data_IF_959839005109
#
_entry.id   IF_959839005109
#
_cell.length_a   1.000
_cell.length_b   1.000
_cell.length_c   1.000
_cell.angle_alpha   90.00
_cell.angle_beta   90.00
_cell.angle_gamma   90.00
#
_symmetry.space_group_name_H-M   'P 1'
#
loop_
_entity.id
_entity.type
_entity.pdbx_description
1 polymer ?
#
# COMPACT_ATOMS: atom_id res chain seq x y z
N UNK A 1 27.35 3.08 0.50
CA UNK A 1 26.47 3.50 2.02
C UNK A 1 25.49 1.64 1.49
N UNK A 2 26.17 1.19 2.68
CA UNK A 2 25.14 -0.41 3.02
C UNK A 2 24.18 -0.32 3.12
N UNK A 3 23.33 -1.48 3.85
CA UNK A 3 21.86 -1.02 4.09
C UNK A 3 21.62 -0.72 5.68
N UNK A 4 22.40 -0.90 6.69
CA UNK A 4 22.28 -0.30 7.46
C UNK A 4 22.50 0.96 7.63
N UNK A 5 23.49 2.05 7.09
CA UNK A 5 23.52 3.23 7.17
C UNK A 5 22.67 4.11 6.33
N UNK A 6 21.65 3.21 5.02
CA UNK A 6 20.99 3.74 4.59
C UNK A 6 19.35 3.67 5.50
N UNK A 7 19.29 2.78 6.32
CA UNK A 7 18.26 2.13 7.19
C UNK A 7 18.39 3.60 8.21
N UNK A 8 19.10 3.62 8.74
CA UNK A 8 19.70 4.78 9.51
C UNK A 8 19.49 5.95 8.81
N UNK A 9 19.97 6.10 8.15
CA UNK A 9 19.99 7.64 7.12
C UNK A 9 18.10 7.69 7.13
N UNK A 10 17.38 6.93 6.75
CA UNK A 10 15.90 7.63 6.69
C UNK A 10 15.00 7.39 7.93
N UNK A 11 15.61 6.62 9.01
CA UNK A 11 15.12 6.76 10.21
C UNK A 11 15.43 8.05 10.98
N UNK A 12 16.87 8.62 11.02
CA UNK A 12 17.12 9.59 11.47
C UNK A 12 16.11 10.99 10.54
N UNK A 13 15.88 11.45 9.06
CA UNK A 13 15.07 11.74 8.28
C UNK A 13 13.94 11.96 8.69
N UNK A 14 13.53 10.13 9.20
CA UNK A 14 12.01 10.50 9.83
C UNK A 14 11.43 10.93 10.88
N UNK A 15 12.08 10.53 11.63
CA UNK A 15 12.23 10.76 13.39
C UNK A 15 11.89 11.74 14.05
N UNK A 16 13.05 12.51 13.37
CA UNK A 16 14.04 13.73 13.83
C UNK A 16 13.16 14.88 13.30
N UNK A 17 12.44 14.55 12.16
CA UNK A 17 12.07 15.75 11.27
C UNK A 17 10.95 16.71 11.70
N UNK A 18 11.36 18.17 11.65
CA UNK A 18 10.59 19.35 12.48
C UNK A 18 9.23 19.92 11.21
N UNK A 19 9.71 19.34 9.97
CA UNK A 19 8.85 19.44 9.12
C UNK A 19 8.33 18.45 7.71
N UNK A 20 7.76 18.76 7.37
CA UNK A 20 6.84 17.67 6.35
C UNK A 20 7.95 17.14 5.60
N UNK A 21 8.22 18.32 4.75
CA UNK A 21 9.39 18.07 3.79
C UNK A 21 10.67 16.95 4.19
N UNK A 22 11.10 17.18 5.28
CA UNK A 22 11.83 16.33 5.83
C UNK A 22 11.76 14.79 5.44
N UNK A 23 10.85 14.37 5.70
CA UNK A 23 9.77 13.44 5.43
C UNK A 23 9.86 12.59 4.01
N UNK A 24 8.97 13.66 3.56
CA UNK A 24 9.65 13.69 1.59
C UNK A 24 10.94 13.24 1.50
N UNK A 25 11.56 14.11 2.04
CA UNK A 25 13.54 13.31 1.81
C UNK A 25 14.00 12.22 1.70
N UNK A 26 13.43 12.07 3.57
CA UNK A 26 13.15 10.11 3.71
C UNK A 26 13.21 9.14 2.92
N UNK A 27 11.48 9.54 2.38
CA UNK A 27 11.32 8.67 0.99
C UNK A 27 12.17 8.43 -0.11
N UNK A 28 12.32 10.13 -0.64
CA UNK A 28 13.43 10.27 -1.55
C UNK A 28 14.64 8.93 -1.32
N UNK A 29 15.00 8.90 -0.17
CA UNK A 29 15.78 7.85 0.18
C UNK A 29 15.97 6.94 -0.23
N UNK A 30 14.58 6.39 0.43
CA UNK A 30 13.97 5.24 0.55
C UNK A 30 13.99 4.72 -1.00
N UNK A 31 13.53 5.36 -1.70
CA UNK A 31 13.49 5.20 -2.95
C UNK A 31 14.19 5.11 -4.35
N UNK A 32 15.48 5.62 -3.54
CA UNK A 32 16.27 6.47 -4.38
C UNK A 32 17.06 4.60 -4.95
N UNK A 33 17.46 4.50 -6.35
CA UNK A 33 18.07 3.47 -7.51
C UNK A 33 19.15 2.80 -6.96
N UNK A 34 19.51 3.39 -5.48
CA UNK A 34 20.40 2.49 -5.02
C UNK A 34 20.44 1.53 -3.69
N UNK A 35 19.18 1.52 -3.58
CA UNK A 35 18.43 1.44 -2.15
C UNK A 35 17.41 0.07 -2.69
N UNK A 36 17.44 -0.59 -3.70
CA UNK A 36 16.47 -1.26 -4.56
C UNK A 36 16.41 -2.57 -4.29
N UNK A 37 17.75 -2.86 -4.35
CA UNK A 37 18.35 -4.37 -3.83
C UNK A 37 18.36 -4.73 -1.89
N UNK A 38 17.48 -3.38 -1.18
CA UNK A 38 17.66 -3.56 0.23
C UNK A 38 15.84 -3.65 0.11
N UNK A 39 14.82 -3.33 -0.77
CA UNK A 39 13.24 -3.41 -0.44
C UNK A 39 12.99 -5.05 -0.95
N UNK A 40 13.51 -5.53 0.49
CA UNK A 40 13.19 -7.11 0.44
C UNK A 40 12.18 -7.22 1.80
N UNK A 41 11.59 -8.71 1.89
CA UNK A 41 10.89 -8.44 3.06
C UNK A 41 11.51 -8.21 4.79
N UNK A 42 12.74 -8.28 4.38
CA UNK A 42 13.52 -7.42 5.69
C UNK A 42 13.48 -5.70 5.68
N UNK A 43 12.88 -5.25 4.77
CA UNK A 43 12.55 -4.12 4.95
C UNK A 43 11.69 -3.47 5.44
N UNK A 44 10.37 -4.61 5.39
CA UNK A 44 9.23 -4.23 6.01
C UNK A 44 9.29 -3.70 6.96
N UNK A 45 9.65 -4.70 7.91
CA UNK A 45 9.74 -3.27 9.68
C UNK A 45 10.15 -2.01 9.72
N UNK A 46 10.92 -1.36 8.34
CA UNK A 46 10.98 0.15 8.25
C UNK A 46 9.85 0.43 7.63
N UNK A 47 9.48 -0.31 6.66
CA UNK A 47 8.25 0.19 5.92
C UNK A 47 7.04 0.76 6.90
N UNK A 48 6.59 -0.62 7.78
CA UNK A 48 5.83 -0.59 9.21
C UNK A 48 6.20 0.79 10.02
N UNK A 49 7.00 1.13 10.15
CA UNK A 49 7.83 2.24 11.29
C UNK A 49 7.70 3.59 10.23
N UNK A 50 7.73 3.83 8.75
CA UNK A 50 7.44 4.63 8.44
C UNK A 50 5.92 5.07 8.58
N UNK A 51 4.78 4.25 8.12
CA UNK A 51 3.53 4.06 7.74
C UNK A 51 2.59 4.60 9.14
N UNK A 52 2.93 3.76 10.45
CA UNK A 52 2.50 4.59 11.59
C UNK A 52 2.79 5.73 11.95
N UNK A 53 4.43 6.33 12.29
CA UNK A 53 4.97 7.50 12.34
C UNK A 53 4.41 8.22 11.43
N UNK A 54 4.14 8.03 9.88
CA UNK A 54 3.86 8.49 8.89
C UNK A 54 2.55 9.36 9.13
N UNK A 55 1.22 8.46 9.36
CA UNK A 55 -0.10 8.28 9.61
C UNK A 55 -0.91 9.69 9.03
N UNK A 56 -0.08 9.55 7.56
CA UNK A 56 -1.47 10.69 6.73
C UNK A 56 -1.02 9.99 5.21
N UNK A 57 -2.26 10.53 4.53
CA UNK A 57 -2.22 9.43 2.84
C UNK A 57 -1.15 9.89 2.09
N UNK A 58 -0.45 11.18 2.35
CA UNK A 58 0.49 11.87 1.33
C UNK A 58 1.84 11.02 1.77
N UNK A 59 1.96 10.57 2.81
CA UNK A 59 3.34 9.67 2.95
C UNK A 59 2.88 8.26 3.01
N UNK A 60 2.15 7.42 3.89
CA UNK A 60 1.22 6.64 3.55
C UNK A 60 1.28 5.98 1.84
N UNK A 61 1.28 6.57 1.06
CA UNK A 61 0.56 5.97 -0.21
C UNK A 61 1.78 5.65 -1.11
N UNK A 62 2.97 6.90 -0.76
CA UNK A 62 3.86 6.63 -1.09
C UNK A 62 4.84 5.49 -0.50
N UNK A 63 4.65 4.62 0.81
CA UNK A 63 5.33 4.41 0.89
C UNK A 63 4.38 2.59 0.60
N UNK A 64 3.54 2.13 0.43
CA UNK A 64 2.72 1.75 0.54
C UNK A 64 2.69 1.24 -1.14
N UNK A 65 2.66 1.95 -1.94
CA UNK A 65 3.09 1.87 -3.50
C UNK A 65 4.05 1.75 -4.52
N UNK A 66 5.30 2.27 -3.09
CA UNK A 66 6.75 2.41 -3.68
C UNK A 66 7.48 1.18 -3.10
N UNK A 67 8.34 1.60 -1.87
CA UNK A 67 9.09 0.79 -0.84
C UNK A 67 8.12 -0.81 -0.79
N UNK A 68 6.82 -0.48 -0.09
CA UNK A 68 5.85 -2.02 0.15
C UNK A 68 5.76 -2.85 -1.08
N UNK A 69 5.23 -1.94 -2.36
CA UNK A 69 4.67 -2.91 -3.54
C UNK A 69 6.16 -3.05 -4.40
N UNK A 70 7.44 -3.02 -4.08
CA UNK A 70 8.44 -2.96 -4.66
C UNK A 70 9.16 -4.32 -4.16
N UNK A 71 9.24 -4.33 -3.01
CA UNK A 71 9.54 -5.49 -2.22
C UNK A 71 8.19 -6.70 -2.29
N UNK A 72 7.12 -6.22 -2.47
CA UNK A 72 5.98 -7.81 -2.90
C UNK A 72 6.41 -7.96 -4.83
N UNK A 73 7.13 -6.73 -5.36
CA UNK A 73 7.15 -7.42 -6.75
C UNK A 73 8.31 -8.34 -7.07
N UNK A 74 9.21 -7.90 -6.30
CA UNK A 74 10.14 -8.95 -5.95
C UNK A 74 10.22 -9.78 -5.29
N UNK A 75 9.94 -9.63 -4.03
CA UNK A 75 9.83 -11.13 -3.67
C UNK A 75 7.94 -11.38 -2.79
N UNK A 76 6.87 -11.80 -4.20
CA UNK A 76 6.29 -12.22 -3.80
C UNK A 76 5.74 -12.95 -2.69
N UNK A 77 6.07 -14.72 -3.05
CA UNK A 77 5.53 -15.33 -1.68
C UNK A 77 6.27 -15.41 -0.49
N UNK A 78 7.33 -14.54 -0.23
CA UNK A 78 7.65 -13.66 1.08
C UNK A 78 6.68 -12.84 1.77
N UNK A 79 6.72 -11.79 0.66
CA UNK A 79 5.94 -10.75 1.30
C UNK A 79 4.17 -10.56 1.58
N UNK A 80 3.76 -11.53 0.29
CA UNK A 80 1.59 -11.47 0.51
C UNK A 80 1.63 -12.17 1.48
N UNK A 81 1.88 -13.08 2.60
CA UNK A 81 1.66 -13.21 3.76
C UNK A 81 1.78 -12.14 5.04
N UNK A 82 2.58 -11.61 4.41
CA UNK A 82 3.05 -9.98 5.57
C UNK A 82 1.79 -9.41 5.45
N UNK A 83 1.67 -8.54 3.94
CA UNK A 83 0.20 -8.19 3.62
C UNK A 83 -1.06 -8.50 4.23
N UNK A 84 -1.22 -10.20 4.12
CA UNK A 84 -2.48 -10.22 4.65
C UNK A 84 -2.61 -10.05 6.12
N UNK A 85 -1.32 -10.05 6.61
CA UNK A 85 -1.58 -10.00 8.20
C UNK A 85 -1.63 -8.05 8.62
N UNK A 86 -1.01 -7.80 7.68
CA UNK A 86 -1.06 -6.19 8.00
C UNK A 86 -2.43 -5.85 7.07
N UNK A 87 -3.35 -6.25 6.23
CA UNK A 87 -4.65 -5.94 6.39
C UNK A 87 -6.05 -6.33 7.32
N UNK A 88 -5.37 -6.72 8.23
CA UNK A 88 -6.17 -6.74 9.42
C UNK A 88 -5.60 -6.24 11.19
N UNK A 89 -4.32 -5.48 10.89
CA UNK A 89 -3.67 -4.92 11.92
C UNK A 89 -4.52 -3.55 12.20
N UNK A 90 -4.49 -3.65 13.53
CA UNK A 90 -5.00 -2.35 14.27
C UNK A 90 -5.09 -0.80 13.74
N UNK A 91 -3.72 -1.04 12.86
CA UNK A 91 -3.71 0.72 12.47
C UNK A 91 -4.00 0.38 11.20
N UNK A 92 -5.12 1.49 11.27
CA UNK A 92 -5.67 1.97 9.40
C UNK A 92 -4.73 2.40 8.59
N UNK A 93 -3.41 2.57 9.07
CA UNK A 93 -2.90 3.16 8.05
C UNK A 93 -2.23 1.84 7.34
N UNK A 94 -1.65 1.07 8.62
CA UNK A 94 -1.10 -0.22 7.74
C UNK A 94 -2.17 -1.06 6.88
N UNK A 95 -3.06 -1.03 7.21
CA UNK A 95 -4.36 -1.78 6.32
C UNK A 95 -3.97 -1.00 5.15
N UNK A 96 -4.48 0.39 5.27
CA UNK A 96 -4.46 1.07 3.84
C UNK A 96 -3.10 0.37 3.02
N UNK A 97 -1.85 0.47 3.73
CA UNK A 97 -0.61 -0.03 3.14
C UNK A 97 -0.87 -1.39 2.34
N UNK A 98 -1.61 -2.53 2.84
CA UNK A 98 -1.89 -3.58 1.92
C UNK A 98 -2.91 -2.99 1.34
N UNK A 99 -3.99 -2.42 1.28
CA UNK A 99 -5.15 -2.72 0.42
C UNK A 99 -3.75 -1.82 -1.02
N UNK A 100 -3.26 -0.70 -0.76
CA UNK A 100 -2.55 -0.02 -2.08
C UNK A 100 -1.02 -0.63 -2.45
N UNK A 101 -0.70 -1.96 -1.53
CA UNK A 101 0.47 -2.35 -2.41
C UNK A 101 0.59 -2.72 -3.59
N UNK A 102 -0.41 -3.00 -4.92
CA UNK A 102 -0.33 -3.50 -5.91
C UNK A 102 -0.89 -2.19 -6.68
N UNK A 103 -1.10 -1.10 -6.38
CA UNK A 103 -1.53 0.52 -7.08
C UNK A 103 -0.38 0.66 -8.37
N UNK A 104 -0.45 0.69 -9.03
CA UNK A 104 0.76 0.92 -10.66
C UNK A 104 0.98 -0.44 -10.92
N UNK A 105 0.72 -1.33 -10.78
CA UNK A 105 1.12 -3.06 -10.83
C UNK A 105 0.77 -3.86 -12.33
N UNK A 106 -0.10 -3.53 -12.66
CA UNK A 106 -1.41 -3.35 -13.63
C UNK A 106 -1.00 -5.40 -14.04
N UNK A 107 -1.20 -5.91 -14.95
CA UNK A 107 -0.71 -7.35 -15.43
C UNK A 107 -0.01 -8.08 -14.45
N UNK A 108 1.15 -6.89 -13.03
CA UNK A 108 1.56 -7.75 -12.40
C UNK A 108 0.51 -7.99 -10.89
N UNK A 109 -0.70 -7.58 -11.35
CA UNK A 109 -1.45 -7.62 -10.31
C UNK A 109 -1.82 -9.18 -9.81
N UNK A 110 -1.84 -8.92 -8.10
CA UNK A 110 -2.17 -10.54 -7.93
C UNK A 110 -3.59 -10.00 -7.24
N UNK A 111 -4.36 -10.97 -8.17
CA UNK A 111 -6.32 -10.39 -7.67
C UNK A 111 -6.67 -10.87 -6.42
N UNK A 112 -5.98 -12.63 -6.12
CA UNK A 112 -6.45 -13.06 -4.76
C UNK A 112 -5.78 -12.18 -3.66
N UNK A 113 -4.96 -11.70 -3.74
CA UNK A 113 -3.92 -11.12 -2.32
C UNK A 113 -5.09 -9.60 -2.61
N UNK A 114 -5.47 -9.13 -3.81
CA UNK A 114 -6.39 -7.71 -3.48
C UNK A 114 -7.45 -8.44 -3.44
N UNK A 115 -7.96 -9.24 -3.71
CA UNK A 115 -9.51 -9.68 -3.22
C UNK A 115 -9.73 -10.36 -1.55
N UNK A 116 -8.11 -10.77 -1.31
CA UNK A 116 -7.90 -11.00 0.36
C UNK A 116 -8.22 -9.65 0.93
N UNK A 117 -7.05 -8.74 0.89
CA UNK A 117 -7.08 -7.33 1.71
C UNK A 117 -8.48 -6.51 1.37
N UNK A 118 -9.21 -6.66 0.32
CA UNK A 118 -10.15 -5.78 0.03
C UNK A 118 -10.78 -6.40 1.72
N UNK A 119 -11.43 -7.58 1.22
CA UNK A 119 -12.38 -8.76 1.69
C UNK A 119 -12.28 -8.06 3.21
N UNK A 120 -11.83 -8.12 3.86
CA UNK A 120 -10.96 -8.12 4.89
C UNK A 120 -11.51 -6.82 5.78
N UNK A 121 -11.56 -6.05 5.18
CA UNK A 121 -11.37 -4.33 5.46
C UNK A 121 -12.97 -3.30 4.39
N UNK A 122 -14.04 -4.35 3.79
CA UNK A 122 -15.19 -3.92 3.08
C UNK A 122 -16.00 -3.07 4.01
N UNK A 123 -16.24 -3.50 5.41
CA UNK A 123 -17.59 -3.34 6.05
C UNK A 123 -16.70 -1.76 7.02
N UNK A 124 -14.99 -1.56 6.77
CA UNK A 124 -14.65 -0.55 7.63
C UNK A 124 -15.48 0.76 7.00
N UNK A 125 -15.78 1.38 7.97
CA UNK A 125 -16.89 2.87 7.80
C UNK A 125 -15.62 3.83 7.36
N UNK A 126 -14.03 4.33 7.95
CA UNK A 126 -12.82 4.99 7.13
C UNK A 126 -13.40 5.58 6.35
N UNK A 127 -13.36 7.00 6.23
CA UNK A 127 -13.27 7.63 4.64
C UNK A 127 -11.91 6.93 3.88
N UNK A 128 -10.66 6.88 4.86
CA UNK A 128 -9.52 6.73 3.90
C UNK A 128 -9.34 5.10 3.19
N UNK A 129 -9.95 4.39 4.44
CA UNK A 129 -9.60 2.58 3.70
C UNK A 129 -10.70 2.72 2.64
N UNK A 130 -12.06 3.35 2.75
CA UNK A 130 -13.15 3.15 1.50
C UNK A 130 -12.11 3.80 0.59
N UNK A 131 -11.77 4.80 0.34
CA UNK A 131 -10.73 5.94 -0.81
C UNK A 131 -9.63 4.68 -1.35
N UNK A 132 -8.91 3.93 -0.41
CA UNK A 132 -7.70 3.11 -0.87
C UNK A 132 -8.39 1.98 -1.51
N UNK A 133 -9.44 1.43 -1.19
CA UNK A 133 -10.35 0.31 -1.66
C UNK A 133 -10.86 0.69 -3.06
N UNK A 134 -11.25 1.88 -3.32
CA UNK A 134 -11.91 2.33 -4.66
C UNK A 134 -10.51 2.46 -5.83
N UNK A 135 -9.83 3.40 -4.85
CA UNK A 135 -8.54 3.24 -6.11
C UNK A 135 -7.87 2.20 -6.25
N UNK A 136 -7.55 1.27 -5.65
CA UNK A 136 -7.10 0.07 -5.59
C UNK A 136 -7.91 -0.71 -6.74
N UNK A 137 -9.36 -1.05 -7.01
CA UNK A 137 -9.76 -1.44 -7.65
C UNK A 137 -9.97 -0.35 -9.05
N UNK A 138 -9.94 0.97 -9.05
CA UNK A 138 -9.68 1.31 -10.08
C UNK A 138 -8.90 1.43 -10.92
N UNK A 139 -7.76 1.21 -10.41
CA UNK A 139 -6.58 1.11 -10.51
C UNK A 139 -6.31 -0.30 -11.45
N UNK A 140 -6.87 -1.30 -11.00
CA UNK A 140 -6.70 -2.58 -11.55
C UNK A 140 -7.55 -2.52 -12.26
N UNK A 141 -9.05 -1.89 -12.88
CA UNK A 141 -9.49 -1.95 -13.75
C UNK A 141 -9.10 -1.21 -14.69
N UNK A 142 -8.40 -0.57 -15.14
CA UNK A 142 -7.01 -0.53 -16.40
C UNK A 142 -6.89 -1.55 -16.97
N UNK A 143 -6.55 -3.03 -16.12
CA UNK A 143 -6.18 -4.14 -16.84
C UNK A 143 -7.21 -4.87 -17.16
N UNK A 144 -7.69 -5.45 -16.08
CA UNK A 144 -9.03 -6.13 -15.64
C UNK A 144 -10.26 -5.75 -15.64
N UNK A 145 -11.13 -5.08 -16.38
CA UNK A 145 -12.25 -4.24 -15.76
C UNK A 145 -13.37 -5.48 -16.18
N UNK A 146 -13.32 -6.46 -15.94
CA UNK A 146 -14.58 -7.78 -15.82
C UNK A 146 -14.44 -8.36 -14.52
N UNK A 147 -12.94 -8.30 -14.00
CA UNK A 147 -12.55 -8.51 -12.68
C UNK A 147 -13.11 -7.30 -11.67
N UNK A 148 -12.71 -6.32 -12.28
CA UNK A 148 -13.16 -5.43 -11.00
C UNK A 148 -15.25 -5.09 -11.02
N UNK A 149 -15.52 -5.56 -12.10
CA UNK A 149 -16.84 -5.30 -11.64
C UNK A 149 -17.70 -6.68 -11.07
N UNK A 150 -17.14 -7.44 -12.00
CA UNK A 150 -17.42 -9.30 -10.38
C UNK A 150 -17.20 -9.14 -9.10
N UNK A 151 -15.92 -8.32 -9.05
CA UNK A 151 -15.37 -8.25 -7.49
C UNK A 151 -16.25 -6.95 -6.46
N UNK A 152 -16.51 -5.87 -7.51
CA UNK A 152 -17.18 -4.69 -6.67
C UNK A 152 -19.37 -5.53 -6.37
N UNK A 153 -19.26 -6.21 -7.71
CA UNK A 153 -20.48 -7.26 -7.43
C UNK A 153 -20.89 -7.85 -6.72
N UNK A 154 -19.91 -8.86 -6.14
CA UNK A 154 -19.20 -9.85 -4.88
C UNK A 154 -19.50 -9.03 -3.89
N UNK A 155 -19.18 -8.06 -3.76
CA UNK A 155 -19.23 -7.01 -2.16
C UNK A 155 -20.67 -6.41 -2.18
N UNK A 156 -21.76 -5.90 -3.38
CA UNK A 156 -22.74 -5.95 -3.25
C UNK A 156 -22.83 -4.57 -2.42
N UNK A 157 -23.53 -4.55 -1.58
CA UNK A 157 -23.94 -3.51 -0.63
C UNK A 157 -23.08 -3.27 0.61
N UNK A 158 -22.42 -4.19 1.07
CA UNK A 158 -21.69 -4.21 1.57
C UNK A 158 -20.11 -3.09 1.15
N UNK A 159 -20.06 -2.75 0.00
CA UNK A 159 -19.40 -1.96 -0.56
C UNK A 159 -19.76 -0.71 -0.78
N UNK A 160 -18.71 0.04 -0.11
CA UNK A 160 -19.38 1.43 0.27
C UNK A 160 -19.88 1.88 -1.20
N UNK A 161 -20.72 2.99 -1.19
CA UNK A 161 -20.86 3.73 -2.28
C UNK A 161 -19.84 4.47 -2.49
N UNK A 162 -18.96 5.07 -1.92
CA UNK A 162 -17.22 5.95 -2.06
C UNK A 162 -16.73 4.94 -3.47
N UNK A 163 -16.64 3.80 -2.31
CA UNK A 163 -15.34 2.97 -2.89
C UNK A 163 -16.21 2.68 -4.44
N UNK A 164 -17.24 2.04 -4.48
CA UNK A 164 -17.93 1.59 -5.50
C UNK A 164 -18.09 2.50 -6.50
N UNK A 165 -18.37 3.74 -6.23
CA UNK A 165 -17.96 5.05 -7.58
C UNK A 165 -16.77 5.19 -7.97
N UNK A 166 -15.71 5.44 -7.06
CA UNK A 166 -14.45 5.19 -7.02
C UNK A 166 -14.06 4.48 -8.04
N UNK A 167 -14.00 2.84 -8.02
CA UNK A 167 -14.04 1.87 -8.37
C UNK A 167 -14.28 1.95 -9.83
N UNK A 168 -15.39 2.03 -10.60
CA UNK A 168 -16.23 1.95 -11.53
C UNK A 168 -15.93 3.13 -12.20
N UNK A 169 -15.01 4.32 -12.11
CA UNK A 169 -15.18 5.79 -12.47
C UNK A 169 -14.72 5.83 -14.33
N UNK A 170 -14.15 4.54 -14.38
CA UNK A 170 -13.75 4.56 -15.99
C UNK A 170 -14.26 3.39 -16.79
N UNK A 171 -15.27 2.76 -15.96
CA UNK A 171 -15.91 1.29 -16.64
C UNK A 171 -17.37 1.64 -17.59
#
# INVERSE_FOLDING_TARGET
ADRAGWEATVRALWDEAAYREERYAALAVVRHRRARDWLDPASLPLSRHLVVKGAWWDLVDVVATHPVGDALAAHRAAVTPVLRRWARDDDPWVRRTAVLSQVGRRDATDPDLLRDVIGVNVDDRSFWLRKAIGWALRDYARTDPDWVRAEVDRHGVRLSNLSRREALRHL
#
